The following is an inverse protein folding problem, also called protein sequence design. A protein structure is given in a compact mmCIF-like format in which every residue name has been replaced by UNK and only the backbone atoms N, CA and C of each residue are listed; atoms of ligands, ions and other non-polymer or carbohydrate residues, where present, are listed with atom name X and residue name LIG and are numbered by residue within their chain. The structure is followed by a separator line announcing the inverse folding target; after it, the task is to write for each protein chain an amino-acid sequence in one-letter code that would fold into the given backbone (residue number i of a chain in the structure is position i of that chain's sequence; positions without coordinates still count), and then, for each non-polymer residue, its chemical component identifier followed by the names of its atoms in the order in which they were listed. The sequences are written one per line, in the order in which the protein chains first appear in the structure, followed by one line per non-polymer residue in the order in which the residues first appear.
data_IF_410445037271
#
_entry.id   IF_410445037271
#
_cell.length_a   1.000
_cell.length_b   1.000
_cell.length_c   1.000
_cell.angle_alpha   90.00
_cell.angle_beta   90.00
_cell.angle_gamma   90.00
#
_symmetry.space_group_name_H-M   'P 1'
#
loop_
_entity.id
_entity.type
_entity.pdbx_description
1 polymer ?
#
# COMPACT_ATOMS: atom_id res chain seq x y z
N UNK A 1 24.61 -7.12 22.23
CA UNK A 1 23.61 -7.88 22.77
C UNK A 1 22.05 -7.07 22.09
N UNK A 2 22.28 -7.08 20.84
CA UNK A 2 21.31 -6.06 19.61
C UNK A 2 20.46 -7.05 19.13
N UNK A 3 20.01 -8.38 19.64
CA UNK A 3 18.99 -9.14 18.49
C UNK A 3 17.45 -8.91 19.04
N UNK A 4 17.65 -8.38 20.61
CA UNK A 4 15.77 -8.78 21.15
C UNK A 4 15.05 -6.95 20.49
N UNK A 5 15.72 -6.02 20.89
CA UNK A 5 15.10 -4.86 20.60
C UNK A 5 14.77 -4.43 18.54
N UNK A 6 15.28 -5.82 17.44
CA UNK A 6 14.99 -5.78 16.11
C UNK A 6 13.32 -6.75 15.98
N UNK A 7 13.57 -7.48 16.55
CA UNK A 7 12.48 -8.45 16.76
C UNK A 7 11.00 -8.14 17.43
N UNK A 8 11.29 -7.38 18.84
CA UNK A 8 9.88 -6.68 19.46
C UNK A 8 9.46 -5.58 18.52
N UNK A 9 10.05 -4.72 17.62
CA UNK A 9 9.39 -4.02 16.51
C UNK A 9 8.69 -4.76 15.39
N UNK A 10 9.15 -6.02 15.15
CA UNK A 10 8.60 -6.61 14.16
C UNK A 10 7.38 -7.63 14.25
N UNK A 11 7.25 -8.05 15.65
CA UNK A 11 6.04 -8.20 16.28
C UNK A 11 5.19 -7.52 16.66
N UNK A 12 5.51 -6.04 17.05
CA UNK A 12 4.65 -5.29 17.12
C UNK A 12 3.88 -4.68 15.63
N UNK A 13 5.15 -4.15 14.38
CA UNK A 13 3.79 -4.09 13.91
C UNK A 13 3.41 -5.69 13.19
N UNK A 14 3.80 -6.94 13.26
CA UNK A 14 3.04 -7.82 13.31
C UNK A 14 1.32 -7.84 14.06
N UNK A 15 1.07 -7.08 14.82
CA UNK A 15 0.29 -7.04 16.04
C UNK A 15 -0.40 -6.20 15.61
N UNK A 16 -0.20 -4.91 15.10
CA UNK A 16 -0.70 -3.93 14.41
C UNK A 16 -1.27 -4.47 13.42
N UNK A 17 -0.91 -5.15 12.52
CA UNK A 17 -1.50 -5.62 11.22
C UNK A 17 -2.77 -6.03 11.45
N UNK A 18 -2.89 -7.20 12.62
CA UNK A 18 -3.72 -8.23 12.80
C UNK A 18 -5.08 -7.55 14.09
N UNK A 19 -4.32 -6.41 14.51
CA UNK A 19 -5.37 -5.44 15.18
C UNK A 19 -5.93 -4.55 14.47
N UNK A 20 -5.52 -4.12 13.32
CA UNK A 20 -6.21 -2.81 12.73
C UNK A 20 -7.52 -3.22 12.42
N UNK A 21 -8.60 -2.58 13.22
CA UNK A 21 -10.41 -2.20 13.33
C UNK A 21 -10.14 -2.28 10.93
N UNK A 22 -11.12 -2.36 11.06
CA UNK A 22 -11.93 -2.64 9.84
C UNK A 22 -12.51 -1.27 9.29
N UNK A 23 -12.41 -0.45 8.02
CA UNK A 23 -13.33 0.89 8.11
C UNK A 23 -14.47 0.52 8.60
N UNK A 24 -15.42 1.97 9.40
CA UNK A 24 -16.41 2.35 9.65
C UNK A 24 -17.28 2.28 8.41
N UNK A 25 -18.46 2.45 8.64
CA UNK A 25 -19.69 2.99 7.28
C UNK A 25 -19.11 4.01 6.90
N UNK A 26 -18.98 5.16 7.68
CA UNK A 26 -18.46 6.41 7.12
C UNK A 26 -16.58 6.34 6.47
N UNK A 27 -16.05 5.68 6.94
CA UNK A 27 -14.94 5.84 6.15
C UNK A 27 -14.84 4.65 4.93
N UNK A 28 -15.88 3.87 5.04
CA UNK A 28 -16.00 2.68 3.57
C UNK A 28 -16.81 3.32 2.46
N UNK A 29 -17.54 4.63 2.88
CA UNK A 29 -18.50 5.61 1.92
C UNK A 29 -17.29 6.40 1.30
N UNK A 30 -16.43 7.13 1.74
CA UNK A 30 -15.48 8.29 1.25
C UNK A 30 -14.61 6.97 0.83
N UNK A 31 -14.15 5.90 0.63
CA UNK A 31 -13.45 5.37 0.03
C UNK A 31 -14.08 4.88 -1.06
N UNK A 32 -15.24 4.62 -1.16
CA UNK A 32 -15.94 4.31 -2.02
C UNK A 32 -16.44 5.38 -3.26
N UNK A 33 -16.32 6.57 -2.55
CA UNK A 33 -16.89 7.75 -3.22
C UNK A 33 -15.84 8.22 -4.25
N UNK A 34 -14.56 7.72 -4.22
CA UNK A 34 -13.07 8.04 -5.16
C UNK A 34 -13.35 6.97 -5.85
N UNK A 35 -13.79 5.60 -5.98
CA UNK A 35 -13.57 4.65 -6.42
C UNK A 35 -14.49 4.64 -7.70
N UNK A 36 -14.14 4.32 -9.15
CA UNK A 36 -14.93 4.47 -10.32
C UNK A 36 -15.89 3.45 -10.71
N UNK A 37 -15.30 2.11 -10.17
CA UNK A 37 -16.01 1.21 -10.62
C UNK A 37 -16.27 -0.07 -9.62
N UNK A 38 -17.53 -0.84 -9.95
CA UNK A 38 -17.40 -1.89 -8.92
C UNK A 38 -16.27 -2.67 -9.02
N UNK A 39 -15.61 -2.77 -10.19
CA UNK A 39 -14.38 -3.81 -10.14
C UNK A 39 -12.94 -3.02 -9.33
N UNK A 40 -13.00 -1.69 -9.43
CA UNK A 40 -12.14 -0.92 -8.24
C UNK A 40 -12.01 -1.36 -6.72
N UNK A 41 -13.55 -0.99 -6.57
CA UNK A 41 -14.12 -1.62 -5.19
C UNK A 41 -13.97 -2.98 -4.83
N UNK A 42 -13.79 -3.48 -5.61
CA UNK A 42 -13.68 -4.82 -5.36
C UNK A 42 -12.03 -5.16 -4.73
N UNK A 43 -11.14 -4.60 -5.79
CA UNK A 43 -9.86 -4.93 -5.62
C UNK A 43 -9.34 -4.11 -4.27
N UNK A 44 -9.98 -2.98 -4.19
CA UNK A 44 -9.90 -2.51 -2.72
C UNK A 44 -10.11 -2.76 -1.19
N UNK A 45 -11.60 -3.08 -1.48
CA UNK A 45 -12.35 -4.06 -0.08
C UNK A 45 -11.63 -5.39 0.28
N UNK A 46 -10.92 -6.26 -0.92
CA UNK A 46 -10.19 -7.17 -1.16
C UNK A 46 -9.19 -6.78 0.08
N UNK A 47 -8.47 -6.18 0.19
CA UNK A 47 -7.02 -5.78 0.60
C UNK A 47 -7.40 -6.27 2.14
N UNK A 48 -6.13 -6.27 3.30
CA UNK A 48 -6.33 -6.35 4.53
C UNK A 48 -7.05 -4.83 4.88
N UNK A 49 -7.50 -4.69 6.53
CA UNK A 49 -8.01 -4.02 6.94
C UNK A 49 -7.03 -2.92 6.99
N UNK A 50 -6.00 -2.78 7.28
CA UNK A 50 -4.86 -2.30 7.89
C UNK A 50 -4.42 -1.45 6.42
N UNK A 51 -4.03 -2.02 5.24
CA UNK A 51 -4.00 -1.94 4.20
C UNK A 51 -5.26 -0.72 3.46
N UNK A 52 -6.46 -0.95 3.78
CA UNK A 52 -7.47 -0.04 3.37
C UNK A 52 -7.23 1.20 4.14
N UNK A 53 -6.94 1.25 5.29
CA UNK A 53 -6.71 2.44 6.62
C UNK A 53 -5.51 2.85 6.14
N UNK A 54 -4.59 2.39 5.42
CA UNK A 54 -3.43 3.07 4.94
C UNK A 54 -3.95 3.99 3.77
N UNK A 55 -4.61 3.32 2.66
CA UNK A 55 -5.08 4.15 1.38
C UNK A 55 -5.58 5.25 1.84
N UNK A 56 -6.79 4.82 2.42
CA UNK A 56 -7.63 5.81 2.98
C UNK A 56 -6.91 7.10 3.22
N UNK A 57 -6.01 7.00 4.54
CA UNK A 57 -5.74 7.92 5.24
C UNK A 57 -4.43 8.66 4.47
N UNK A 58 -4.38 7.65 3.44
CA UNK A 58 -3.04 8.90 2.36
C UNK A 58 -4.21 9.56 1.36
N UNK A 59 -5.04 9.05 0.92
CA UNK A 59 -6.15 9.58 -0.13
C UNK A 59 -6.33 10.88 0.81
N UNK A 60 -7.09 11.09 2.07
CA UNK A 60 -6.83 11.84 2.70
C UNK A 60 -6.27 13.06 3.16
N UNK A 61 -4.87 12.61 2.95
CA UNK A 61 -3.37 13.36 3.16
C UNK A 61 -3.63 14.27 1.70
N UNK A 62 -4.01 13.85 0.49
CA UNK A 62 -4.18 14.62 -0.20
C UNK A 62 -5.56 15.84 -1.02
N UNK A 63 -4.94 16.82 -1.33
CA UNK A 63 -5.76 17.75 -1.28
C UNK A 63 -6.31 17.94 -2.97
N UNK A 64 -7.43 18.02 -3.06
CA UNK A 64 -7.86 19.49 -4.56
C UNK A 64 -7.81 18.90 -5.40
N UNK A 65 -7.42 17.14 -5.56
CA UNK A 65 -7.25 17.07 -6.78
C UNK A 65 -7.32 15.39 -6.52
N UNK A 66 -8.39 14.78 -7.29
CA UNK A 66 -9.45 13.73 -6.94
C UNK A 66 -8.05 12.51 -7.71
N UNK A 67 -7.73 12.67 -8.97
CA UNK A 67 -7.05 11.62 -9.39
C UNK A 67 -5.63 11.66 -8.43
N UNK A 68 -5.12 12.19 -7.71
CA UNK A 68 -3.88 12.25 -6.86
C UNK A 68 -4.45 11.48 -5.09
N UNK A 69 -5.57 11.61 -5.26
CA UNK A 69 -6.52 11.38 -3.55
C UNK A 69 -6.67 9.51 -4.42
N UNK A 70 -7.25 9.22 -5.36
CA UNK A 70 -7.09 8.03 -6.27
C UNK A 70 -5.88 7.24 -6.08
N UNK A 71 -4.61 8.06 -6.76
CA UNK A 71 -3.80 7.53 -6.63
C UNK A 71 -2.97 7.05 -5.31
N UNK A 72 -3.02 8.08 -4.54
CA UNK A 72 -2.81 7.33 -3.28
C UNK A 72 -3.53 6.40 -2.49
N UNK A 73 -5.05 6.06 -2.99
CA UNK A 73 -5.96 5.41 -2.40
C UNK A 73 -5.47 4.00 -2.90
N UNK A 74 -5.10 3.42 -3.92
CA UNK A 74 -4.87 2.16 -4.80
C UNK A 74 -3.58 1.98 -5.15
N UNK A 75 -2.89 2.73 -5.03
CA UNK A 75 -0.88 2.60 -4.91
C UNK A 75 -0.62 0.84 -4.32
N UNK A 76 -1.44 0.42 -3.59
CA UNK A 76 -1.34 -0.97 -2.80
C UNK A 76 -1.84 -2.23 -3.05
N UNK A 77 -2.87 -2.02 -4.06
CA UNK A 77 -3.64 -2.69 -4.22
C UNK A 77 -3.20 -4.39 -4.81
N UNK A 78 -1.85 -4.07 -5.46
CA UNK A 78 -0.97 -5.08 -5.84
C UNK A 78 -0.53 -6.09 -4.59
N UNK A 79 -0.28 -5.94 -3.53
CA UNK A 79 -0.21 -6.15 -2.03
C UNK A 79 -1.01 -7.72 -1.76
N UNK A 80 -1.84 -7.54 -2.53
CA UNK A 80 -2.95 -8.73 -2.62
C UNK A 80 -2.49 -10.26 -3.40
N UNK A 81 -2.11 -9.63 -4.63
CA UNK A 81 -1.76 -10.81 -5.27
C UNK A 81 -0.41 -11.47 -5.65
N UNK A 82 0.61 -10.75 -4.66
CA UNK A 82 1.44 -11.15 -4.08
C UNK A 82 1.41 -12.57 -3.11
N UNK A 83 0.34 -12.62 -2.86
CA UNK A 83 -0.49 -14.29 -2.43
C UNK A 83 0.50 -14.77 -0.89
N UNK A 84 0.55 -13.94 -0.03
CA UNK A 84 1.82 -14.17 1.24
C UNK A 84 0.44 -14.01 2.33
N UNK A 85 -0.83 -13.56 1.65
CA UNK A 85 -1.67 -13.45 3.23
C UNK A 85 -1.10 -11.96 3.75
N UNK A 86 -1.09 -12.39 5.19
CA UNK A 86 -0.17 -12.08 6.68
C UNK A 86 1.24 -11.55 6.71
N UNK A 87 1.65 -12.86 5.27
CA UNK A 87 2.86 -13.07 5.87
C UNK A 87 3.91 -12.77 4.95
N UNK A 88 4.23 -11.70 4.33
CA UNK A 88 5.21 -11.37 3.60
C UNK A 88 6.55 -10.47 4.11
N UNK A 89 6.24 -10.38 5.33
CA UNK A 89 7.49 -9.50 6.14
C UNK A 89 8.28 -10.11 7.25
N UNK A 90 7.40 -11.32 8.20
CA UNK A 90 8.65 -12.19 8.69
C UNK A 90 9.25 -13.01 7.95
N UNK A 91 9.46 -13.21 6.95
CA UNK A 91 9.93 -13.73 5.91
C UNK A 91 11.32 -13.60 5.65
N UNK A 92 11.07 -11.74 4.73
CA UNK A 92 11.59 -11.13 4.38
C UNK A 92 13.41 -10.84 5.01
N UNK A 93 12.40 -11.03 6.29
CA UNK A 93 14.22 -10.77 7.83
C UNK A 93 14.26 -12.32 8.09
N UNK A 94 14.27 -13.33 7.84
CA UNK A 94 14.51 -14.07 7.81
C UNK A 94 15.33 -14.83 6.46
N UNK A 95 15.07 -14.75 5.11
CA UNK A 95 16.13 -14.86 3.91
C UNK A 95 16.93 -14.02 4.13
N UNK A 96 16.83 -12.17 4.32
CA UNK A 96 17.72 -11.46 4.27
C UNK A 96 19.21 -11.70 5.50
N UNK A 97 18.92 -12.54 6.62
CA UNK A 97 20.18 -12.93 7.05
C UNK A 97 20.84 -14.40 6.67
N UNK A 98 20.20 -14.81 5.70
CA UNK A 98 20.33 -16.02 4.99
C UNK A 98 20.96 -16.35 3.75
N UNK A 99 21.22 -15.06 2.99
CA UNK A 99 22.02 -14.74 0.93
C UNK A 99 21.06 -15.49 0.83
N UNK A 100 20.27 -16.09 0.20
CA UNK A 100 19.16 -16.86 -0.80
C UNK A 100 19.27 -16.24 -1.92
N UNK A 101 18.98 -16.50 -3.00
CA UNK A 101 18.61 -15.96 -4.60
C UNK A 101 16.86 -16.58 -4.72
N UNK A 102 16.35 -15.47 -4.31
CA UNK A 102 14.96 -15.83 -4.22
C UNK A 102 14.06 -15.45 -5.87
N UNK A 103 13.41 -17.12 -5.91
CA UNK A 103 13.01 -17.45 -6.76
C UNK A 103 11.41 -17.66 -6.17
N UNK A 104 10.26 -17.34 -7.65
CA UNK A 104 8.96 -17.45 -7.71
C UNK A 104 8.21 -16.30 -7.30
N UNK A 105 7.20 -16.56 -5.58
CA UNK A 105 6.07 -15.24 -5.43
C UNK A 105 6.79 -14.35 -4.82
N UNK A 106 8.02 -14.54 -4.36
CA UNK A 106 8.74 -13.41 -3.68
C UNK A 106 9.06 -12.07 -4.73
N UNK A 107 9.84 -12.53 -6.09
CA UNK A 107 9.42 -11.65 -7.35
C UNK A 107 8.61 -10.76 -7.25
N UNK A 108 7.39 -11.95 -7.16
CA UNK A 108 6.23 -11.28 -7.24
C UNK A 108 5.54 -10.51 -5.90
N UNK A 109 6.17 -10.54 -5.20
CA UNK A 109 6.19 -9.31 -3.93
C UNK A 109 6.96 -8.34 -4.20
N UNK A 110 8.23 -8.32 -5.01
CA UNK A 110 9.14 -7.08 -5.10
C UNK A 110 8.82 -6.45 -6.49
N UNK A 111 7.73 -6.90 -7.18
CA UNK A 111 6.74 -6.26 -7.99
C UNK A 111 5.71 -6.15 -7.92
N UNK A 112 5.00 -5.90 -6.55
CA UNK A 112 3.53 -5.93 -6.17
C UNK A 112 3.16 -4.39 -7.02
N UNK A 113 3.79 -3.26 -6.83
CA UNK A 113 3.73 -2.17 -7.74
C UNK A 113 3.53 -2.45 -9.28
N UNK A 114 4.44 -2.85 -10.29
CA UNK A 114 3.96 -3.38 -11.23
C UNK A 114 2.70 -4.73 -11.71
N UNK A 115 2.66 -5.40 -10.60
CA UNK A 115 1.49 -5.88 -10.69
C UNK A 115 0.47 -5.11 -10.12
N UNK A 116 0.15 -4.27 -9.03
CA UNK A 116 -0.94 -3.62 -8.64
C UNK A 116 -1.40 -2.80 -10.30
N UNK A 117 -0.36 -1.78 -10.80
CA UNK A 117 -0.58 -1.10 -12.12
C UNK A 117 -1.01 -1.76 -12.72
N UNK A 118 -0.70 -3.15 -13.20
CA UNK A 118 -1.12 -3.52 -14.36
C UNK A 118 -2.94 -4.61 -14.12
N UNK A 119 -2.94 -4.62 -13.23
CA UNK A 119 -4.75 -4.58 -12.04
C UNK A 119 -4.76 -2.91 -12.90
N UNK A 120 -4.87 -2.16 -12.50
CA UNK A 120 -5.55 -0.49 -12.38
C UNK A 120 -5.44 -0.66 -13.75
N UNK A 121 -4.53 -1.03 -14.98
CA UNK A 121 -4.84 -0.45 -15.97
C UNK A 121 -5.52 -1.43 -17.08
N UNK A 122 -5.67 -2.84 -16.74
CA UNK A 122 -7.02 -3.38 -16.99
C UNK A 122 -8.52 -2.76 -16.89
N UNK A 123 -8.28 -2.05 -15.51
CA UNK A 123 -9.61 -1.85 -15.19
C UNK A 123 -9.73 -0.69 -15.65
N UNK A 124 -8.64 0.50 -16.53
CA UNK A 124 -9.01 1.36 -17.21
C UNK A 124 -8.30 2.69 -16.27
N UNK A 125 -8.29 2.44 -15.15
CA UNK A 125 -7.68 3.81 -14.23
C UNK A 125 -6.81 4.79 -14.88
N UNK A 126 -6.94 5.51 -14.19
CA UNK A 126 -6.01 6.95 -14.79
C UNK A 126 -4.63 6.87 -14.92
N UNK A 127 -4.18 7.41 -15.67
CA UNK A 127 -2.46 6.90 -16.07
C UNK A 127 -1.92 7.69 -14.92
N UNK A 128 -1.80 8.57 -13.78
CA UNK A 128 -1.16 8.62 -12.52
C UNK A 128 -1.51 7.90 -11.34
N UNK A 129 -2.80 7.08 -11.47
CA UNK A 129 -3.20 6.05 -10.74
C UNK A 129 -2.44 5.08 -11.02
N UNK A 130 -2.55 4.48 -12.14
CA UNK A 130 -1.06 3.08 -12.76
C UNK A 130 0.01 3.62 -12.19
N UNK A 131 0.58 4.80 -13.08
CA UNK A 131 1.79 5.05 -12.78
C UNK A 131 2.65 4.80 -11.64
N UNK A 132 1.49 5.84 -10.70
CA UNK A 132 1.89 5.82 -9.40
C UNK A 132 2.12 4.51 -8.53
N UNK A 133 1.47 3.48 -8.58
CA UNK A 133 1.17 2.11 -8.00
C UNK A 133 2.17 1.62 -8.72
N UNK A 134 2.85 1.72 -9.92
CA UNK A 134 4.47 0.90 -10.56
C UNK A 134 5.35 1.54 -9.56
N UNK A 135 5.41 2.58 -9.38
CA UNK A 135 6.80 3.30 -9.17
C UNK A 135 6.84 3.71 -7.74
N UNK A 136 6.03 3.88 -6.65
CA UNK A 136 5.94 3.87 -5.94
C UNK A 136 7.05 4.07 -4.65
N UNK A 137 7.67 2.87 -4.85
CA UNK A 137 8.89 2.43 -3.94
C UNK A 137 10.24 3.13 -3.91
N UNK A 138 10.31 2.91 -5.96
CA UNK A 138 11.49 3.53 -6.60
C UNK A 138 11.54 5.21 -6.89
N UNK A 139 12.29 5.55 -8.06
CA UNK A 139 12.48 6.10 -8.88
C UNK A 139 11.11 6.93 -9.22
N UNK A 140 10.82 9.02 -8.93
CA UNK A 140 9.75 9.14 -10.11
C UNK A 140 9.71 8.72 -11.63
N UNK A 141 8.63 8.11 -12.07
CA UNK A 141 8.47 8.12 -13.65
C UNK A 141 8.53 9.45 -14.05
N UNK A 142 8.79 9.86 -15.43
CA UNK A 142 8.72 11.10 -16.13
C UNK A 142 6.95 11.98 -16.35
N UNK A 143 6.36 10.49 -16.28
CA UNK A 143 4.51 10.89 -16.29
C UNK A 143 4.04 11.40 -15.69
N UNK A 144 4.74 11.60 -13.81
CA UNK A 144 4.36 12.38 -12.93
C UNK A 144 4.99 13.24 -12.57
N UNK A 145 4.20 14.51 -12.81
CA UNK A 145 5.39 15.88 -12.09
C UNK A 145 5.67 15.53 -10.97
N UNK A 146 7.04 16.72 -10.82
CA UNK A 146 7.97 16.70 -9.45
C UNK A 146 6.84 16.73 -8.34
N UNK A 147 5.78 17.91 -8.39
CA UNK A 147 4.98 18.03 -7.35
C UNK A 147 4.01 17.20 -6.77
N UNK A 148 3.35 16.59 -7.63
CA UNK A 148 2.65 15.38 -7.45
C UNK A 148 2.99 14.34 -7.15
N UNK A 149 3.92 13.82 -7.47
CA UNK A 149 5.01 12.72 -6.92
C UNK A 149 5.07 13.11 -5.32
N UNK A 150 5.85 14.35 -5.51
CA UNK A 150 6.17 14.83 -3.77
C UNK A 150 4.65 14.89 -3.27
N UNK A 151 3.73 15.80 -3.74
CA UNK A 151 2.24 14.87 -2.45
C UNK A 151 2.03 13.85 -2.25
N UNK A 152 2.25 12.89 -3.22
CA UNK A 152 2.01 11.55 -3.20
C UNK A 152 2.79 10.95 -1.95
N UNK A 153 4.04 11.12 -2.50
CA UNK A 153 5.09 10.77 -1.25
C UNK A 153 4.96 11.36 0.16
N UNK A 154 4.41 12.62 0.50
CA UNK A 154 4.47 13.11 1.75
C UNK A 154 3.22 12.67 1.96
N UNK A 155 1.97 11.68 1.49
CA UNK A 155 1.14 11.21 2.02
C UNK A 155 1.12 10.00 2.28
N UNK A 156 1.76 9.55 1.42
CA UNK A 156 1.80 7.47 1.92
C UNK A 156 3.25 7.97 3.07
N UNK A 157 3.78 8.86 3.26
CA UNK A 157 4.60 8.67 4.45
C UNK A 157 4.13 9.02 6.09
N UNK A 158 3.49 10.12 5.53
CA UNK A 158 2.56 10.41 6.88
C UNK A 158 1.37 9.57 7.42
N UNK A 159 0.76 9.01 6.16
CA UNK A 159 -0.43 7.56 6.22
C UNK A 159 0.41 6.30 7.61
N UNK A 160 1.51 6.04 7.09
CA UNK A 160 2.57 5.22 7.57
C UNK A 160 2.73 5.55 8.87
N UNK A 161 2.73 6.92 9.42
CA UNK A 161 2.89 7.60 10.40
C UNK A 161 1.64 7.73 11.81
N UNK A 162 0.72 7.87 11.18
CA UNK A 162 -0.42 7.71 11.45
C UNK A 162 -0.94 6.60 12.22
N UNK A 163 -0.99 5.48 10.99
CA UNK A 163 -1.24 4.77 11.58
C UNK A 163 -0.77 3.84 13.19
N UNK A 164 1.29 4.50 12.94
CA UNK A 164 1.77 3.83 14.20
C UNK A 164 1.35 4.56 15.29
N UNK A 165 0.77 5.64 15.59
CA UNK A 165 0.41 6.25 16.47
C UNK A 165 -1.42 5.78 16.91
N UNK A 166 -2.16 5.57 16.24
CA UNK A 166 -3.35 5.27 16.88
C UNK A 166 -3.46 3.90 17.35
N UNK A 167 -2.29 3.01 17.42
CA UNK A 167 -2.33 1.46 18.73
C UNK A 167 -1.15 1.61 19.78
N UNK A 168 -1.30 2.83 19.76
CA UNK A 168 -0.73 3.09 21.08
C UNK A 168 -1.67 3.30 22.50
#
# INVERSE_FOLDING_TARGET
MSGFRGWWHLLRRFLEVLTARPLDAQERREASDLLRSDAENRIFFDQSAADQQHGLAAAKLVAGRIELQRAALLHDVGKRQAGLGVWGRSLATALAGIHVEVHGRFRTYLDHGSLGADILEELGAESIVVAFARHHQGERPPTITPDDWDTLQRAERKAQTLLKRTIR
#
